data_IF_765015670610
#
_entry.id   IF_765015670610
#
_cell.length_a   1.000
_cell.length_b   1.000
_cell.length_c   1.000
_cell.angle_alpha   90.00
_cell.angle_beta   90.00
_cell.angle_gamma   90.00
#
_symmetry.space_group_name_H-M   'P 1'
#
loop_
_entity.id
_entity.type
_entity.pdbx_description
1 polymer ?
#
# COMPACT_ATOMS: atom_id res chain seq x y z
N UNK A 1 29.93 8.83 0.77
CA UNK A 1 28.90 9.70 1.15
C UNK A 1 27.63 9.67 2.10
N UNK A 2 27.78 10.16 2.91
CA UNK A 2 26.33 10.53 4.38
C UNK A 2 25.39 11.02 3.35
N UNK A 3 24.29 9.75 3.53
CA UNK A 3 23.19 10.23 2.71
C UNK A 3 22.37 10.67 3.74
N UNK A 4 21.53 11.78 3.15
CA UNK A 4 21.17 13.05 4.33
C UNK A 4 19.67 12.17 4.43
N UNK A 5 18.92 12.53 5.79
CA UNK A 5 18.04 11.90 6.17
C UNK A 5 17.29 13.25 5.58
N UNK A 6 15.45 13.06 5.12
CA UNK A 6 14.05 13.98 4.74
C UNK A 6 14.63 15.10 5.45
N UNK A 7 14.38 16.07 5.52
CA UNK A 7 14.60 17.31 6.80
C UNK A 7 13.16 17.45 7.41
N UNK A 8 13.67 18.04 8.85
CA UNK A 8 13.30 18.16 9.67
C UNK A 8 11.53 19.30 9.37
N UNK A 9 11.85 20.25 8.51
CA UNK A 9 10.44 21.07 8.14
C UNK A 9 9.95 20.18 7.19
N UNK A 10 9.82 19.58 6.60
CA UNK A 10 9.03 18.11 6.20
C UNK A 10 7.94 17.34 7.11
N UNK A 11 8.32 17.23 8.56
CA UNK A 11 8.18 16.22 9.21
C UNK A 11 6.88 17.08 9.92
N UNK A 12 7.33 18.99 10.09
CA UNK A 12 6.31 20.24 10.83
C UNK A 12 5.37 20.24 10.17
N UNK A 13 5.31 19.96 9.05
CA UNK A 13 3.93 20.62 8.01
C UNK A 13 3.45 19.12 8.10
N UNK A 14 3.63 17.92 8.20
CA UNK A 14 2.70 16.06 7.79
C UNK A 14 1.12 17.05 8.41
N UNK A 15 0.58 16.24 7.61
CA UNK A 15 -1.04 15.83 8.26
C UNK A 15 -0.63 15.53 9.44
N UNK A 16 -1.78 15.30 10.69
CA UNK A 16 -1.53 14.83 11.52
C UNK A 16 -1.35 12.98 12.18
N UNK A 17 -2.64 12.53 10.82
CA UNK A 17 -2.34 10.89 10.62
C UNK A 17 -0.47 10.36 10.41
N UNK A 18 -0.33 11.37 9.87
CA UNK A 18 1.48 11.35 9.31
C UNK A 18 2.63 11.45 10.54
N UNK A 19 2.07 12.66 10.78
CA UNK A 19 2.96 13.49 12.12
C UNK A 19 2.30 12.09 13.46
N UNK A 20 1.41 11.94 13.48
CA UNK A 20 0.93 10.85 14.84
C UNK A 20 2.53 9.41 14.80
N UNK A 21 1.76 9.05 13.04
CA UNK A 21 3.14 7.69 13.42
C UNK A 21 4.59 7.91 13.20
N UNK A 22 4.82 8.96 12.45
CA UNK A 22 5.97 9.45 12.33
C UNK A 22 7.01 9.83 13.60
N UNK A 23 6.09 10.13 15.15
CA UNK A 23 6.84 10.70 15.75
C UNK A 23 7.25 9.53 16.82
N UNK A 24 6.86 8.70 16.15
CA UNK A 24 7.20 7.32 16.88
C UNK A 24 8.14 7.06 16.99
N UNK A 25 9.14 7.21 15.51
CA UNK A 25 10.59 6.70 15.49
C UNK A 25 11.78 7.85 14.80
N UNK A 26 12.55 7.84 14.99
CA UNK A 26 13.53 8.67 14.89
C UNK A 26 14.64 8.52 13.28
N UNK A 27 15.02 9.64 13.39
CA UNK A 27 16.61 9.41 12.21
C UNK A 27 16.21 8.53 11.08
N UNK A 28 16.59 7.23 10.13
CA UNK A 28 16.41 7.03 9.46
C UNK A 28 15.28 6.43 9.39
N UNK A 29 14.41 5.51 10.59
CA UNK A 29 13.24 4.97 11.04
C UNK A 29 11.83 5.76 10.55
N UNK A 30 12.26 6.85 11.08
CA UNK A 30 10.90 7.85 10.83
C UNK A 30 11.26 8.06 9.25
N UNK A 31 12.11 8.73 8.47
CA UNK A 31 12.03 8.55 7.21
C UNK A 31 11.49 7.54 6.26
N UNK A 32 11.89 6.12 6.59
CA UNK A 32 11.19 4.82 6.09
C UNK A 32 9.86 4.57 6.67
N UNK A 33 8.94 4.68 7.71
CA UNK A 33 7.91 5.20 7.78
C UNK A 33 7.34 6.18 7.27
N UNK A 34 7.80 7.34 7.29
CA UNK A 34 7.69 8.38 5.90
C UNK A 34 6.83 7.77 4.99
N UNK A 35 7.91 7.39 4.46
CA UNK A 35 7.75 6.90 2.83
C UNK A 35 6.92 5.79 2.66
N UNK A 36 7.14 4.54 3.35
CA UNK A 36 6.16 3.61 3.48
C UNK A 36 4.51 3.92 3.78
N UNK A 37 4.23 5.18 4.80
CA UNK A 37 3.28 5.42 5.01
C UNK A 37 2.34 6.16 3.96
N UNK A 38 3.40 7.03 2.80
CA UNK A 38 2.57 7.85 1.76
C UNK A 38 2.41 6.78 0.47
N UNK A 39 3.38 5.65 0.77
CA UNK A 39 2.94 4.68 -0.22
C UNK A 39 1.80 4.07 0.16
N UNK A 40 0.88 3.51 1.16
CA UNK A 40 0.14 2.77 1.59
C UNK A 40 -1.22 4.17 1.49
N UNK A 41 -1.02 5.17 1.99
CA UNK A 41 -1.96 5.88 1.85
C UNK A 41 -2.28 6.57 0.24
N UNK A 42 -1.44 6.31 -0.49
CA UNK A 42 -1.81 6.19 -1.96
C UNK A 42 -2.52 5.39 -2.71
N UNK A 43 -2.70 4.22 -1.82
CA UNK A 43 -3.97 3.58 -2.32
C UNK A 43 -5.24 3.55 -1.62
N UNK A 44 -5.28 4.43 -0.40
CA UNK A 44 -6.38 4.63 0.56
C UNK A 44 -7.36 5.42 -0.35
N UNK A 45 -6.84 6.14 -1.19
CA UNK A 45 -7.66 7.54 -1.86
C UNK A 45 -8.09 7.15 -3.37
N UNK A 46 -8.98 6.11 -4.02
CA UNK A 46 -8.67 5.60 -5.27
C UNK A 46 -9.84 6.47 -6.06
N UNK A 47 -10.00 7.10 -5.19
CA UNK A 47 -11.26 8.19 -6.39
C UNK A 47 -10.91 10.09 -6.47
N UNK A 48 -9.34 10.20 -5.59
CA UNK A 48 -8.63 11.59 -6.02
C UNK A 48 -7.60 11.35 -7.27
N UNK A 49 -8.29 12.17 -8.25
CA UNK A 49 -7.28 11.92 -9.29
C UNK A 49 -6.62 13.37 -9.64
N UNK A 50 -5.48 14.11 -10.38
CA UNK A 50 -5.13 15.03 -11.14
C UNK A 50 -5.48 15.05 -12.55
N UNK A 51 -5.35 15.73 -13.23
CA UNK A 51 -5.07 16.15 -14.83
C UNK A 51 -4.11 16.69 -15.35
N UNK A 52 -3.06 15.42 -15.88
CA UNK A 52 -2.01 15.97 -16.54
C UNK A 52 -1.55 15.20 -17.97
N UNK A 53 -1.59 16.56 -19.18
CA UNK A 53 -1.19 15.80 -20.53
C UNK A 53 -2.90 15.23 -21.03
N UNK A 54 -4.16 15.78 -20.70
CA UNK A 54 -5.20 15.23 -20.89
C UNK A 54 -6.03 13.88 -19.83
N UNK A 55 -4.74 13.21 -19.44
CA UNK A 55 -5.01 12.04 -18.77
C UNK A 55 -4.96 12.25 -16.92
N UNK A 56 -6.06 11.17 -16.31
CA UNK A 56 -6.15 10.86 -15.44
C UNK A 56 -5.12 10.23 -14.65
N UNK A 57 -4.44 11.11 -13.56
CA UNK A 57 -3.65 10.61 -13.21
C UNK A 57 -3.95 10.29 -11.39
N UNK A 58 -3.56 9.31 -11.03
CA UNK A 58 -4.41 8.99 -9.77
C UNK A 58 -3.13 8.87 -8.74
N UNK A 59 -3.17 8.74 -7.36
CA UNK A 59 -1.65 9.00 -6.66
C UNK A 59 -0.90 7.78 -5.94
N UNK A 60 -1.55 6.96 -6.71
CA UNK A 60 -0.64 5.83 -6.56
C UNK A 60 0.67 5.66 -6.67
N UNK A 61 1.70 5.46 -5.75
CA UNK A 61 2.89 5.49 -5.60
C UNK A 61 3.71 4.12 -5.34
N UNK A 62 4.68 4.23 -6.07
CA UNK A 62 5.68 2.57 -6.24
C UNK A 62 6.91 3.83 -5.22
N UNK A 63 6.89 2.54 -4.10
CA UNK A 63 8.26 2.96 -2.86
C UNK A 63 8.85 1.91 -2.67
N UNK A 64 10.33 2.23 -2.83
CA UNK A 64 11.45 1.13 -2.66
C UNK A 64 12.33 1.63 -1.53
N UNK A 65 12.79 0.77 -0.23
CA UNK A 65 13.59 1.35 0.31
C UNK A 65 14.90 0.08 0.61
N UNK A 66 15.99 0.65 0.15
CA UNK A 66 16.96 -0.35 -0.08
C UNK A 66 17.85 0.13 1.09
N UNK A 67 18.47 -1.39 1.88
CA UNK A 67 19.37 -0.98 2.44
C UNK A 67 20.17 -2.39 3.43
N UNK A 68 21.17 -2.58 3.59
CA UNK A 68 21.84 -3.74 4.23
C UNK A 68 21.05 -4.55 5.30
N UNK A 69 21.42 -6.10 5.54
CA UNK A 69 20.87 -6.75 6.88
C UNK A 69 20.97 -5.70 7.94
N UNK A 70 20.16 -6.40 8.39
CA UNK A 70 20.22 -5.28 10.09
C UNK A 70 20.11 -4.15 9.96
N UNK A 71 19.69 -3.52 8.95
CA UNK A 71 19.48 -2.14 9.38
C UNK A 71 18.36 -1.20 9.20
N UNK A 72 17.28 -1.94 10.20
CA UNK A 72 16.14 -1.43 10.79
C UNK A 72 14.94 -1.16 9.41
N UNK A 73 15.12 -1.74 8.41
CA UNK A 73 14.08 -1.12 7.57
C UNK A 73 13.10 -2.07 7.51
N UNK A 74 12.98 -3.23 8.29
CA UNK A 74 11.51 -3.49 8.76
C UNK A 74 10.41 -2.64 9.21
N UNK A 75 10.63 -1.46 9.89
CA UNK A 75 9.73 -0.87 10.54
C UNK A 75 8.77 0.25 9.48
N UNK A 76 9.16 -0.37 8.04
CA UNK A 76 8.38 -0.08 7.27
C UNK A 76 6.60 -0.70 7.52
N UNK A 77 7.39 -1.95 7.70
CA UNK A 77 5.39 -2.64 8.15
C UNK A 77 4.74 -1.61 9.25
N UNK A 78 5.02 -1.44 9.43
CA UNK A 78 4.16 -0.47 10.70
C UNK A 78 3.86 0.47 9.74
N UNK A 79 3.47 1.14 9.06
CA UNK A 79 2.71 1.53 8.33
C UNK A 79 1.80 0.77 7.80
N UNK A 80 1.51 -0.46 7.57
CA UNK A 80 0.25 -1.41 7.44
C UNK A 80 -0.22 -1.25 8.26
N UNK A 81 -0.54 -0.55 9.17
CA UNK A 81 -1.24 -0.49 10.15
C UNK A 81 -2.75 0.31 9.65
N UNK A 82 -1.93 1.73 8.37
CA UNK A 82 -2.81 2.41 7.90
C UNK A 82 -3.45 2.43 6.97
N UNK A 83 -4.11 1.13 6.53
CA UNK A 83 -4.90 0.02 5.51
C UNK A 83 -5.58 -1.14 6.16
N UNK A 84 -4.73 -1.79 7.52
CA UNK A 84 -5.14 -3.07 7.26
C UNK A 84 -6.50 -3.18 7.84
N UNK A 85 -7.19 -2.25 8.02
CA UNK A 85 -8.60 -2.55 8.67
C UNK A 85 -9.75 -2.69 7.55
N UNK A 86 -9.13 -1.95 6.46
CA UNK A 86 -9.93 -1.41 5.13
C UNK A 86 -9.47 -2.67 4.37
N UNK A 87 -8.02 -3.37 4.55
CA UNK A 87 -7.89 -4.55 3.92
C UNK A 87 -9.15 -5.54 4.52
N UNK A 88 -8.66 -5.81 5.68
CA UNK A 88 -9.90 -6.75 7.02
C UNK A 88 -11.05 -6.72 6.42
N UNK A 89 -12.46 -5.17 6.12
CA UNK A 89 -12.85 -5.15 5.75
C UNK A 89 -13.44 -5.91 4.35
N UNK A 90 -13.00 -5.30 2.71
CA UNK A 90 -13.00 -5.63 1.94
C UNK A 90 -13.46 -6.96 1.91
N UNK A 91 -12.09 -7.89 2.17
CA UNK A 91 -11.89 -9.35 2.42
C UNK A 91 -13.08 -9.99 2.78
N UNK A 92 -13.49 -9.87 4.23
CA UNK A 92 -14.68 -10.25 4.74
C UNK A 92 -16.33 -9.92 4.13
N UNK A 93 -15.91 -9.03 3.63
CA UNK A 93 -17.44 -8.29 2.97
C UNK A 93 -17.34 -9.55 1.07
N UNK A 94 -16.57 -9.44 0.90
CA UNK A 94 -16.16 -9.93 -0.63
C UNK A 94 -16.11 -11.80 -0.06
N UNK A 95 -15.88 -12.23 0.90
CA UNK A 95 -15.64 -13.38 0.98
C UNK A 95 -17.38 -14.11 1.38
N UNK A 96 -17.84 -13.08 2.22
CA UNK A 96 -19.51 -12.91 2.78
C UNK A 96 -20.55 -13.17 1.53
N UNK A 97 -20.22 -12.54 0.28
CA UNK A 97 -20.67 -12.00 -0.85
C UNK A 97 -20.54 -13.28 -1.91
N UNK A 98 -19.45 -13.68 -1.92
CA UNK A 98 -19.04 -15.24 -2.37
C UNK A 98 -19.54 -16.69 -1.72
N UNK A 99 -19.46 -16.65 -0.47
CA UNK A 99 -20.83 -17.53 0.39
C UNK A 99 -21.58 -17.60 0.43
N UNK A 100 -22.54 -16.50 -0.19
CA UNK A 100 -24.44 -16.35 -0.45
C UNK A 100 -23.86 -16.55 -2.01
N UNK A 101 -23.03 -16.25 -2.87
CA UNK A 101 -23.56 -16.84 -4.57
C UNK A 101 -23.58 -18.56 -4.63
N UNK A 102 -22.24 -19.01 -3.68
CA UNK A 102 -22.12 -20.58 -3.47
C UNK A 102 -23.56 -20.90 -2.99
N UNK A 103 -23.86 -20.50 -1.60
CA UNK A 103 -24.98 -21.21 -0.92
C UNK A 103 -26.29 -21.32 -2.27
N UNK A 104 -26.66 -19.64 -2.98
CA UNK A 104 -27.59 -19.63 -3.97
C UNK A 104 -27.65 -20.46 -5.10
N UNK A 105 -26.20 -20.88 -5.49
CA UNK A 105 -26.26 -21.58 -6.68
C UNK A 105 -26.15 -23.70 -6.22
N UNK A 106 -25.67 -24.14 -4.93
CA UNK A 106 -26.47 -24.90 -4.46
C UNK A 106 -28.05 -25.56 -4.54
N UNK A 107 -28.51 -24.11 -4.04
CA UNK A 107 -30.27 -24.42 -4.12
C UNK A 107 -31.21 -23.92 -5.56
N UNK A 108 -30.22 -23.19 -6.37
CA UNK A 108 -30.54 -23.01 -7.64
C UNK A 108 -29.28 -23.63 -8.33
N UNK A 109 -29.75 -25.07 -9.10
CA UNK A 109 -28.84 -25.63 -9.90
C UNK A 109 -28.92 -25.16 -11.61
N UNK A 110 -30.36 -24.45 -11.40
CA UNK A 110 -29.95 -23.43 -13.16
C UNK A 110 -29.67 -22.04 -13.19
N UNK A 111 -28.39 -21.43 -12.44
CA UNK A 111 -27.57 -20.48 -12.39
C UNK A 111 -26.39 -20.85 -12.48
N UNK A 112 -26.31 -20.41 -13.86
CA UNK A 112 -25.09 -20.80 -14.27
C UNK A 112 -23.69 -19.09 -14.50
N UNK A 113 -24.30 -18.24 -13.78
CA UNK A 113 -23.34 -17.01 -13.76
C UNK A 113 -22.27 -17.66 -12.64
N UNK A 114 -21.13 -16.73 -13.10
CA UNK A 114 -20.02 -17.46 -11.97
C UNK A 114 -20.04 -16.18 -10.89
N UNK A 115 -19.52 -16.86 -9.63
CA UNK A 115 -19.73 -15.56 -8.34
C UNK A 115 -18.64 -14.72 -8.46
N UNK A 116 -18.64 -13.59 -8.25
CA UNK A 116 -17.95 -12.45 -7.83
C UNK A 116 -16.05 -13.02 -7.70
N UNK A 117 -15.01 -12.28 -8.49
CA UNK A 117 -13.66 -12.80 -7.53
C UNK A 117 -14.13 -12.19 -6.46
N UNK A 118 -12.78 -12.89 -5.77
CA UNK A 118 -12.28 -12.31 -4.76
C UNK A 118 -11.60 -11.21 -4.79
N UNK A 119 -12.36 -10.07 -3.60
CA UNK A 119 -11.37 -8.58 -3.44
C UNK A 119 -10.86 -8.61 -2.56
N UNK A 120 -9.91 -8.17 -2.56
CA UNK A 120 -8.54 -7.83 -1.87
C UNK A 120 -8.01 -6.12 -1.51
N UNK A 121 -7.26 -5.87 -0.60
CA UNK A 121 -7.08 -4.55 -0.75
C UNK A 121 -5.37 -4.48 -0.96
N UNK A 122 -4.87 -5.73 0.19
CA UNK A 122 -3.17 -5.97 0.06
C UNK A 122 -2.72 -7.17 -0.80
N UNK A 123 -2.33 -7.12 -1.93
CA UNK A 123 -1.54 -8.50 -2.43
C UNK A 123 -0.34 -8.98 -2.41
N UNK A 124 0.01 -10.27 -1.98
CA UNK A 124 0.91 -10.77 -1.51
C UNK A 124 2.07 -10.92 -2.98
N UNK A 125 3.16 -10.46 -2.41
CA UNK A 125 4.11 -9.74 -3.80
C UNK A 125 4.92 -11.28 -4.69
N UNK A 126 3.52 -12.84 -4.41
CA UNK A 126 4.47 -13.85 -4.77
C UNK A 126 2.76 -14.35 -5.63
N UNK A 127 2.09 -13.55 -6.04
CA UNK A 127 1.24 -13.79 -6.74
C UNK A 127 1.58 -14.11 -8.44
N UNK A 128 0.48 -14.84 -9.30
CA UNK A 128 0.85 -14.58 -10.79
C UNK A 128 0.79 -13.85 -11.30
N UNK A 129 1.21 -13.52 -12.48
CA UNK A 129 0.69 -12.29 -13.46
C UNK A 129 -0.89 -12.56 -13.55
N UNK A 130 -0.91 -13.91 -14.14
CA UNK A 130 -2.74 -14.04 -14.00
C UNK A 130 -3.61 -13.78 -13.24
N UNK A 131 -2.76 -13.73 -11.67
CA UNK A 131 -3.95 -13.78 -10.71
C UNK A 131 -3.99 -11.80 -10.12
N UNK A 132 -2.65 -11.57 -10.49
CA UNK A 132 -2.48 -9.62 -10.99
C UNK A 132 -3.54 -9.00 -11.58
N UNK A 133 -3.61 -9.59 -13.09
CA UNK A 133 -4.84 -9.21 -13.65
C UNK A 133 -6.15 -9.55 -12.98
N UNK A 134 -6.54 -10.38 -12.77
CA UNK A 134 -7.94 -10.70 -12.06
C UNK A 134 -8.22 -9.57 -11.08
N UNK A 135 -6.83 -9.73 -10.07
CA UNK A 135 -7.43 -8.66 -8.91
C UNK A 135 -7.51 -6.99 -9.22
N UNK A 136 -6.35 -6.60 -10.25
CA UNK A 136 -6.75 -5.46 -11.02
C UNK A 136 -8.12 -5.29 -11.46
N UNK A 137 -8.55 -6.14 -12.36
CA UNK A 137 -9.87 -6.27 -12.76
C UNK A 137 -10.62 -5.80 -12.08
N UNK A 138 -10.98 -6.82 -10.75
CA UNK A 138 -11.96 -7.09 -9.73
C UNK A 138 -11.67 -5.99 -8.59
N UNK A 139 -10.81 -5.01 -8.67
CA UNK A 139 -10.36 -3.67 -7.30
C UNK A 139 -11.02 -2.61 -8.10
N UNK A 140 -12.47 -2.11 -7.53
CA UNK A 140 -12.85 -1.21 -7.80
C UNK A 140 -11.89 0.18 -6.64
N UNK A 141 -11.39 -0.30 -5.61
CA UNK A 141 -10.57 0.61 -4.99
C UNK A 141 -8.94 0.76 -5.25
N UNK A 142 -8.56 -0.45 -6.39
CA UNK A 142 -7.29 -0.15 -6.68
C UNK A 142 -6.31 -1.61 -5.46
N UNK A 143 -5.38 -1.94 -5.80
CA UNK A 143 -4.57 -2.71 -4.69
C UNK A 143 -3.05 -2.39 -4.29
N UNK A 144 -2.84 -2.47 -3.50
CA UNK A 144 -1.24 -2.59 -2.87
C UNK A 144 -0.73 -3.48 -2.75
N UNK A 145 0.54 -3.79 -3.64
CA UNK A 145 1.64 -4.86 -3.22
C UNK A 145 2.71 -4.17 -2.16
N UNK A 146 2.73 -4.98 -0.84
CA UNK A 146 3.57 -4.47 0.62
C UNK A 146 4.68 -5.20 0.96
N UNK A 147 6.19 -5.02 0.55
CA UNK A 147 6.40 -6.27 1.09
C UNK A 147 7.85 -5.99 1.35
N UNK A 148 8.14 -6.75 2.63
CA UNK A 148 9.61 -6.53 3.38
C UNK A 148 11.04 -7.01 2.57
N UNK A 149 10.99 -7.65 2.58
CA UNK A 149 11.72 -8.85 1.39
C UNK A 149 11.57 -9.29 0.13
N UNK A 150 12.57 -8.12 -0.40
CA UNK A 150 11.87 -8.51 -2.07
C UNK A 150 12.03 -9.77 -2.45
N UNK A 151 12.96 -10.74 -2.21
CA UNK A 151 13.17 -11.95 -2.71
C UNK A 151 11.67 -12.33 -3.56
N UNK A 152 10.63 -11.92 -2.84
CA UNK A 152 9.07 -12.87 -2.70
C UNK A 152 9.06 -12.47 -3.98
N UNK A 153 9.27 -11.16 -4.67
CA UNK A 153 8.50 -10.31 -5.75
C UNK A 153 9.73 -10.91 -6.79
N UNK A 154 10.97 -10.89 -6.39
CA UNK A 154 12.38 -10.85 -7.04
C UNK A 154 12.41 -12.35 -7.69
N UNK A 155 11.70 -13.54 -7.45
CA UNK A 155 11.33 -15.01 -7.44
C UNK A 155 10.22 -15.15 -8.88
N UNK A 156 9.44 -14.09 -8.92
CA UNK A 156 8.00 -13.36 -9.70
C UNK A 156 8.90 -13.12 -11.27
N UNK A 157 9.97 -12.29 -10.92
CA UNK A 157 9.99 -11.67 -11.98
C UNK A 157 11.18 -12.25 -12.83
N UNK A 158 11.71 -13.38 -12.07
CA UNK A 158 12.85 -14.29 -13.10
C UNK A 158 12.14 -15.09 -13.53
N UNK A 159 11.00 -15.76 -13.74
CA UNK A 159 10.05 -16.38 -13.91
C UNK A 159 9.37 -15.89 -15.52
N UNK A 160 9.22 -14.91 -14.54
CA UNK A 160 8.20 -14.19 -15.96
C UNK A 160 8.31 -12.41 -16.06
N UNK A 161 9.69 -12.34 -16.58
CA UNK A 161 9.99 -10.42 -16.28
C UNK A 161 9.44 -9.77 -16.89
N UNK A 162 9.10 -10.50 -18.19
CA UNK A 162 8.21 -9.45 -19.51
C UNK A 162 7.26 -8.98 -19.88
N UNK A 163 6.45 -9.75 -18.94
CA UNK A 163 4.73 -9.87 -18.56
C UNK A 163 4.58 -8.75 -17.73
N UNK A 164 5.72 -9.40 -16.28
CA UNK A 164 5.27 -8.40 -15.24
C UNK A 164 6.24 -7.51 -15.02
N UNK A 165 6.61 -6.76 -15.52
CA UNK A 165 7.58 -5.47 -15.51
C UNK A 165 6.22 -4.97 -16.41
N UNK A 166 6.04 -5.39 -17.34
CA UNK A 166 4.90 -4.56 -18.44
C UNK A 166 3.59 -4.31 -17.59
N UNK A 167 3.34 -4.93 -17.03
CA UNK A 167 2.35 -4.94 -16.33
C UNK A 167 2.36 -3.83 -14.83
N UNK A 168 3.62 -4.05 -14.01
CA UNK A 168 3.67 -2.82 -13.17
C UNK A 168 3.97 -1.43 -14.11
N UNK A 169 4.62 -1.69 -15.31
CA UNK A 169 4.72 -0.38 -15.81
C UNK A 169 3.43 0.52 -16.64
N UNK A 170 2.56 -0.14 -16.36
CA UNK A 170 1.15 0.32 -17.61
C UNK A 170 0.57 0.87 -16.33
N UNK A 171 0.10 0.28 -15.33
CA UNK A 171 -0.42 -0.16 -14.08
C UNK A 171 0.11 1.16 -13.07
N UNK A 172 1.19 1.71 -13.61
CA UNK A 172 1.99 3.28 -12.69
C UNK A 172 1.42 4.39 -13.11
N UNK A 173 1.08 4.44 -14.41
CA UNK A 173 0.68 5.18 -15.48
C UNK A 173 -1.14 5.35 -15.93
N UNK A 174 -1.32 4.42 -15.03
CA UNK A 174 -2.93 3.90 -15.20
C UNK A 174 -3.53 3.97 -16.85
N UNK A 175 -2.65 3.32 -17.47
CA UNK A 175 -2.61 2.77 -19.11
C UNK A 175 -3.90 1.63 -19.13
N UNK A 176 -4.12 1.53 -19.76
CA UNK A 176 -5.12 0.10 -20.21
C UNK A 176 -4.16 -1.13 -20.20
N UNK A 177 -4.67 -1.99 -19.41
CA UNK A 177 -3.73 -3.63 -19.63
C UNK A 177 -5.18 -4.65 -19.87
N UNK A 178 -4.57 -5.44 -20.95
CA UNK A 178 -5.72 -6.62 -21.26
C UNK A 178 -4.99 -7.79 -21.18
N UNK A 179 -6.35 -8.52 -21.19
CA UNK A 179 -5.07 -10.02 -20.56
C UNK A 179 -6.43 -10.97 -21.46
N UNK A 180 -5.93 -12.12 -22.50
CA UNK A 180 -6.94 -12.82 -23.23
C UNK A 180 -6.59 -14.29 -22.82
N UNK A 181 -7.11 -15.35 -22.40
CA UNK A 181 -6.88 -16.83 -22.05
C UNK A 181 -7.88 -17.80 -22.77
N UNK A 182 -6.96 -17.95 -23.95
CA UNK A 182 -7.47 -19.08 -24.99
C UNK A 182 -8.30 -20.50 -23.49
N UNK A 183 -7.66 -20.91 -23.26
CA UNK A 183 -8.50 -21.80 -22.40
C UNK A 183 -9.62 -21.76 -21.39
N UNK A 184 -8.69 -20.86 -20.28
CA UNK A 184 -10.12 -19.98 -19.36
C UNK A 184 -11.31 -19.66 -20.15
N UNK A 185 -11.24 -19.34 -21.44
CA UNK A 185 -12.29 -18.49 -22.74
C UNK A 185 -12.74 -17.21 -21.34
N UNK A 186 -11.16 -16.16 -20.82
CA UNK A 186 -11.57 -15.15 -20.48
C UNK A 186 -10.46 -14.29 -20.67
N UNK A 187 -11.39 -12.36 -21.12
CA UNK A 187 -10.98 -11.46 -21.25
C UNK A 187 -10.99 -10.38 -20.81
N UNK A 188 -9.73 -10.14 -19.74
CA UNK A 188 -10.32 -8.96 -19.06
C UNK A 188 -9.75 -7.73 -19.91
N UNK A 189 -10.19 -6.45 -19.24
CA UNK A 189 -10.49 -5.36 -19.86
C UNK A 189 -9.80 -4.42 -19.29
N UNK A 190 -9.02 -4.06 -18.32
CA UNK A 190 -8.70 -3.05 -17.15
C UNK A 190 -8.15 -1.83 -17.68
N UNK A 191 -9.60 -0.62 -17.76
CA UNK A 191 -8.88 0.37 -18.31
C UNK A 191 -8.57 1.40 -17.59
N UNK A 192 -8.18 1.13 -16.03
CA UNK A 192 -7.35 2.52 -15.56
C UNK A 192 -7.14 1.20 -13.83
N UNK A 193 -6.03 0.80 -14.74
CA UNK A 193 -5.59 -0.15 -13.17
C UNK A 193 -4.82 0.63 -12.08
N UNK A 194 -5.50 0.52 -10.88
CA UNK A 194 -4.80 1.32 -9.72
C UNK A 194 -4.19 0.42 -8.27
N UNK A 195 -2.77 0.42 -8.72
CA UNK A 195 -1.70 -0.51 -8.29
C UNK A 195 -0.53 0.63 -7.46
N UNK A 196 -0.59 0.10 -6.25
CA UNK A 196 0.36 1.14 -5.39
C UNK A 196 2.17 0.31 -4.84
N UNK A 197 2.75 0.11 -4.60
CA UNK A 197 3.96 -0.53 -4.34
C UNK A 197 4.76 0.06 -3.37
N UNK A 198 5.13 -0.64 -2.34
CA UNK A 198 5.95 -0.20 -1.04
C UNK A 198 6.90 -2.00 -0.79
N UNK A 199 7.99 -1.37 -0.87
CA UNK A 199 9.02 -2.46 -1.17
C UNK A 199 10.57 -2.48 -0.23
N UNK A 200 10.84 -3.30 0.54
CA UNK A 200 12.30 -3.23 0.71
C UNK A 200 13.18 -4.56 0.45
N UNK A 201 14.11 -4.58 0.30
CA UNK A 201 15.33 -5.07 0.18
C UNK A 201 16.71 -4.96 0.61
N UNK A 202 17.80 -5.89 0.46
CA UNK A 202 19.00 -5.39 0.27
C UNK A 202 19.34 -5.40 -1.29
N UNK A 203 20.33 -4.65 -1.81
CA UNK A 203 20.72 -4.35 -3.14
C UNK A 203 21.22 -5.59 -3.97
N UNK A 204 21.48 -6.97 -3.05
CA UNK A 204 21.39 -8.37 -4.26
C UNK A 204 19.60 -8.53 -4.06
N UNK A 205 18.71 -8.79 -3.35
CA UNK A 205 17.62 -8.84 -3.21
C UNK A 205 16.53 -8.09 -4.74
N UNK A 206 17.21 -7.21 -4.88
CA UNK A 206 16.80 -6.13 -5.84
C UNK A 206 17.23 -6.04 -7.25
N UNK A 207 18.10 -6.43 -7.05
CA UNK A 207 18.71 -6.95 -8.69
C UNK A 207 17.88 -7.28 -9.59
N UNK A 208 17.31 -8.29 -9.57
CA UNK A 208 16.11 -9.24 -10.59
C UNK A 208 15.36 -7.99 -10.83
N UNK A 209 14.57 -7.12 -9.75
CA UNK A 209 13.43 -6.24 -9.78
C UNK A 209 14.29 -4.64 -10.87
N UNK A 210 15.31 -4.58 -10.89
CA UNK A 210 16.24 -3.55 -11.80
C UNK A 210 17.46 -3.95 -12.98
N UNK A 211 17.04 -5.10 -13.35
CA UNK A 211 17.72 -5.57 -14.56
C UNK A 211 18.25 -5.01 -15.17
N UNK A 212 17.19 -4.12 -16.19
CA UNK A 212 17.58 -2.81 -16.91
C UNK A 212 17.04 -1.78 -16.40
N UNK A 213 18.11 -0.37 -16.61
CA UNK A 213 17.86 0.87 -16.43
C UNK A 213 17.05 1.19 -17.82
N UNK A 214 17.13 0.67 -18.58
CA UNK A 214 16.22 1.28 -19.67
C UNK A 214 15.34 1.02 -20.21
N UNK A 215 14.63 -0.41 -19.26
CA UNK A 215 13.35 -0.96 -18.70
C UNK A 215 11.99 -0.09 -18.33
N UNK A 216 12.74 0.99 -17.60
CA UNK A 216 11.48 2.27 -17.38
C UNK A 216 11.16 1.88 -15.95
N UNK A 217 11.16 0.63 -15.64
CA UNK A 217 10.16 0.01 -14.62
C UNK A 217 11.14 0.73 -13.01
N UNK A 218 12.31 0.85 -12.92
CA UNK A 218 13.09 1.46 -12.20
C UNK A 218 12.89 3.17 -11.79
N UNK A 219 12.75 3.50 -13.20
CA UNK A 219 12.43 5.33 -13.11
C UNK A 219 10.87 5.41 -12.29
N UNK A 220 10.37 4.56 -12.21
CA UNK A 220 8.54 4.48 -11.54
C UNK A 220 8.68 4.72 -9.86
N UNK A 221 9.82 4.12 -9.64
CA UNK A 221 9.92 4.54 -7.77
C UNK A 221 10.49 5.36 -7.52
N UNK A 222 9.93 6.15 -6.14
CA UNK A 222 10.65 6.81 -5.12
C UNK A 222 11.91 5.76 -4.40
N UNK A 223 12.86 6.01 -4.49
CA UNK A 223 13.91 5.20 -4.15
C UNK A 223 14.72 5.80 -2.80
N UNK A 224 14.53 5.01 -1.67
CA UNK A 224 15.13 5.51 -0.34
C UNK A 224 16.35 4.29 0.05
N UNK A 225 17.95 4.72 -0.10
CA UNK A 225 18.27 3.79 0.18
C UNK A 225 19.62 4.77 0.75
N UNK A 226 20.07 3.54 1.86
CA UNK A 226 21.50 3.93 2.71
C UNK A 226 21.92 2.91 3.16
N UNK A 227 23.36 2.85 3.83
CA UNK A 227 24.56 2.16 4.03
C UNK A 227 24.49 1.56 5.41
N UNK A 228 24.12 2.47 6.15
CA UNK A 228 24.13 2.30 7.56
C UNK A 228 23.23 1.40 8.49
N UNK A 229 23.68 0.72 9.16
CA UNK A 229 23.40 -0.64 10.08
C UNK A 229 22.83 0.21 11.22
N UNK A 230 21.36 -0.49 11.86
CA UNK A 230 20.85 0.33 12.99
C UNK A 230 21.44 -0.46 14.07
N UNK A 231 21.71 0.28 14.80
CA UNK A 231 21.92 -0.37 16.30
C UNK A 231 20.79 -0.49 16.67
N UNK A 232 21.10 -2.00 17.77
CA UNK A 232 19.89 -2.37 18.99
C UNK A 232 18.98 -0.88 19.28
N UNK A 233 17.63 -1.39 19.21
CA UNK A 233 16.57 -0.45 19.67
C UNK A 233 15.35 -0.94 20.54
N UNK A 234 14.86 -0.72 21.39
CA UNK A 234 13.66 -1.02 21.76
C UNK A 234 12.38 -0.79 21.11
N UNK A 235 11.81 -1.70 20.64
CA UNK A 235 10.46 -1.36 19.69
C UNK A 235 9.79 -0.28 20.12
N UNK A 236 8.93 0.45 18.83
CA UNK A 236 7.96 1.41 19.25
C UNK A 236 6.86 0.73 19.55
N UNK A 237 5.87 1.65 20.76
CA UNK A 237 4.73 0.98 21.00
C UNK A 237 4.00 1.38 20.15
N UNK A 238 3.22 0.81 19.14
CA UNK A 238 2.57 0.90 18.03
C UNK A 238 1.11 1.03 18.72
N UNK A 239 1.12 0.08 19.80
CA UNK A 239 -0.45 -0.30 19.83
C UNK A 239 -1.44 0.88 20.49
N UNK A 240 -0.87 2.01 21.02
CA UNK A 240 -1.41 3.49 21.38
C UNK A 240 -1.79 3.57 20.16
N UNK A 241 -1.53 3.25 19.00
CA UNK A 241 -2.46 3.77 17.55
C UNK A 241 -3.36 3.26 17.55
N UNK A 242 -3.75 1.97 17.60
CA UNK A 242 -4.86 0.86 17.80
C UNK A 242 -6.09 2.27 18.11
N UNK A 243 -6.29 2.96 18.89
CA UNK A 243 -7.10 3.30 19.51
C UNK A 243 -7.36 4.59 18.32
N UNK A 244 -6.31 5.57 17.33
CA UNK A 244 -6.74 6.40 17.01
C UNK A 244 -7.11 6.10 15.62
N UNK A 245 -7.06 4.91 15.10
CA UNK A 245 -7.67 3.88 14.05
C UNK A 245 -9.04 3.34 13.96
N UNK A 246 -9.84 3.14 15.57
CA UNK A 246 -10.77 2.84 15.58
C UNK A 246 -11.62 4.42 14.99
N UNK A 247 -11.07 5.10 15.20
CA UNK A 247 -11.46 6.80 14.43
C UNK A 247 -12.12 6.52 13.04
N UNK A 248 -10.90 6.18 12.60
CA UNK A 248 -10.34 5.98 11.08
C UNK A 248 -11.47 5.03 10.21
N UNK A 249 -11.97 3.77 11.33
CA UNK A 249 -13.05 3.13 11.24
C UNK A 249 -14.48 3.67 10.67
N UNK A 250 -14.65 4.79 11.16
CA UNK A 250 -16.24 5.41 11.06
C UNK A 250 -15.55 6.88 9.91
N UNK A 251 -14.80 6.71 8.95
CA UNK A 251 -14.54 7.41 7.89
C UNK A 251 -15.17 7.03 6.75
N UNK A 252 -16.35 7.29 6.01
CA UNK A 252 -17.12 6.35 4.95
C UNK A 252 -15.79 7.38 4.08
N UNK A 253 -14.71 7.34 3.55
CA UNK A 253 -13.85 7.97 2.33
C UNK A 253 -15.48 8.66 1.27
N UNK A 254 -15.88 7.82 0.81
CA UNK A 254 -16.50 8.19 -0.04
C UNK A 254 -17.83 9.38 0.20
N UNK A 255 -17.80 10.21 1.64
CA UNK A 255 -18.41 11.38 2.03
C UNK A 255 -17.73 12.24 2.90
N UNK A 256 -16.35 12.25 2.82
CA UNK A 256 -16.19 12.65 3.43
C UNK A 256 -16.65 14.56 3.56
N UNK A 257 -17.22 15.07 4.59
CA UNK A 257 -17.83 16.14 4.52
C UNK A 257 -17.22 17.07 5.94
N UNK A 258 -16.73 18.46 5.65
CA UNK A 258 -16.08 19.44 6.87
C UNK A 258 -16.33 18.91 8.22
N UNK A 259 -17.60 18.37 8.26
CA UNK A 259 -17.79 18.21 10.21
C UNK A 259 -17.23 17.11 10.16
N UNK A 260 -16.50 16.16 9.87
CA UNK A 260 -15.39 14.63 9.62
C UNK A 260 -13.97 15.62 10.31
N UNK A 261 -13.58 16.72 9.60
CA UNK A 261 -12.63 17.22 10.16
C UNK A 261 -11.95 17.91 11.42
N UNK A 262 -13.32 18.31 12.12
CA UNK A 262 -13.55 18.81 13.27
C UNK A 262 -13.76 17.40 14.09
N UNK A 263 -13.78 16.52 13.88
CA UNK A 263 -13.99 15.26 14.84
C UNK A 263 -12.49 14.94 15.10
N UNK A 264 -11.36 15.07 13.69
CA UNK A 264 -10.62 14.83 13.89
C UNK A 264 -9.14 15.38 14.64
N UNK A 265 -10.08 16.62 14.33
CA UNK A 265 -9.24 17.65 15.82
C UNK A 265 -9.83 17.98 16.80
N UNK A 266 -10.92 17.36 17.23
CA UNK A 266 -11.24 17.22 18.41
C UNK A 266 -11.01 16.16 19.13
N UNK A 267 -10.25 15.16 18.71
CA UNK A 267 -10.00 14.19 19.02
C UNK A 267 -7.85 14.19 19.03
N UNK A 268 -7.89 15.09 18.53
CA UNK A 268 -6.05 15.24 18.61
C UNK A 268 -5.96 16.13 19.76
N UNK A 269 -6.55 17.15 19.73
CA UNK A 269 -6.90 17.88 21.26
C UNK A 269 -7.21 17.38 22.58
N UNK A 270 -7.81 16.03 22.28
CA UNK A 270 -8.20 15.11 23.87
C UNK A 270 -7.01 14.39 23.87
N UNK A 271 -5.87 13.79 23.06
CA UNK A 271 -5.09 13.17 23.03
C UNK A 271 -4.14 14.02 23.61
N UNK A 272 -3.49 15.40 23.06
CA UNK A 272 -2.56 16.27 23.71
C UNK A 272 -2.86 16.67 25.02
N UNK A 273 -4.27 16.07 25.42
CA UNK A 273 -4.48 16.73 26.99
C UNK A 273 -4.13 15.44 28.14
N UNK A 274 -4.36 14.39 27.13
CA UNK A 274 -4.08 12.95 28.23
C UNK A 274 -2.71 13.22 28.06
N UNK A 275 -1.88 13.45 27.42
CA UNK A 275 -0.44 13.00 27.40
C UNK A 275 0.36 14.70 28.25
N UNK A 276 -0.41 15.61 28.84
CA UNK A 276 -0.30 16.46 29.28
C UNK A 276 -0.28 15.92 31.03
N UNK A 277 -1.46 15.63 31.05
CA UNK A 277 -1.76 14.97 32.41
C UNK A 277 -1.09 13.67 32.97
N UNK A 278 -0.41 13.01 31.86
CA UNK A 278 0.65 12.17 32.35
C UNK A 278 1.66 12.50 32.53
N UNK A 279 2.32 13.70 32.26
CA UNK A 279 3.78 14.15 32.44
C UNK A 279 3.56 15.37 34.43
N UNK A 280 2.37 15.31 34.72
CA UNK A 280 2.02 15.75 35.68
C UNK A 280 1.48 14.78 37.26
N UNK A 281 2.03 13.73 36.72
CA UNK A 281 2.01 12.17 37.60
C UNK A 281 2.83 12.06 37.60
N UNK A 282 4.63 11.73 37.11
CA UNK A 282 6.00 11.40 37.58
C UNK A 282 6.26 13.16 38.61
#
# INVERSE_FOLDING_TARGET
>A
MERRLIEKSVYKNLPDILKSLTNLFDGREKDIVLLSSLGVLSNCIPNVFGIYDGENIYPHLYIIIIAPPASGKGVMNNSRILIEKIHDKILNDSRTENSICEQDKRKNKDNIEPCPNLQVKILPANISNAEMYSYLGSSQHGVLIMESEADTMSNMLNNDWSNYSDVLRKAFHHEPISISRKIEKVFEDIKEPKLAMVISGTPDQLKPLIKSKENGLFSRFIIYNFDEVSEFKTPANVQDLVSYYYLLRTIDFKKMKHEQIDVFRAFAKRRDFNRKNRQTVE
#
